data_IF_193292886223
#
_entry.id   IF_193292886223
#
_cell.length_a   1.000
_cell.length_b   1.000
_cell.length_c   1.000
_cell.angle_alpha   90.00
_cell.angle_beta   90.00
_cell.angle_gamma   90.00
#
_symmetry.space_group_name_H-M   'P 1'
#
loop_
_entity.id
_entity.type
_entity.pdbx_description
1 polymer ?
#
# COMPACT_ATOMS: atom_id res chain seq x y z
N UNK A 1 18.01 13.56 15.90
CA UNK A 1 17.32 12.37 15.57
C UNK A 1 17.95 12.07 14.54
N UNK A 2 18.21 11.06 14.14
CA UNK A 2 18.80 10.40 12.87
C UNK A 2 18.24 10.42 11.95
N UNK A 3 19.01 10.38 10.45
CA UNK A 3 18.19 10.43 9.23
C UNK A 3 17.46 8.96 9.22
N UNK A 4 17.76 8.14 8.93
CA UNK A 4 16.34 7.08 9.01
C UNK A 4 15.73 7.09 9.71
N UNK A 5 16.04 7.05 11.11
CA UNK A 5 14.92 7.25 12.19
C UNK A 5 13.74 8.75 12.13
N UNK A 6 14.24 9.59 11.49
CA UNK A 6 13.01 10.88 10.68
C UNK A 6 12.49 9.94 9.61
N UNK A 7 12.76 9.30 8.71
CA UNK A 7 12.63 9.02 7.49
C UNK A 7 11.31 7.37 8.09
N UNK A 8 11.84 6.89 8.94
CA UNK A 8 10.29 6.04 9.47
C UNK A 8 9.65 6.41 10.11
N UNK A 9 9.69 7.32 10.74
CA UNK A 9 8.63 8.16 11.28
C UNK A 9 8.09 9.00 10.73
N UNK A 10 8.31 9.46 9.41
CA UNK A 10 7.28 9.76 8.36
C UNK A 10 7.06 8.95 7.15
N UNK A 11 7.42 7.94 6.88
CA UNK A 11 6.67 6.96 6.41
C UNK A 11 5.71 6.18 7.60
N UNK A 12 5.44 6.45 8.49
CA UNK A 12 4.98 5.82 9.39
C UNK A 12 3.46 6.74 9.46
N UNK A 13 3.76 7.81 9.67
CA UNK A 13 2.54 8.73 9.86
C UNK A 13 2.04 8.70 8.02
N UNK A 14 2.62 8.97 7.54
CA UNK A 14 1.98 9.29 5.84
C UNK A 14 1.36 7.64 5.48
N UNK A 15 2.10 6.47 5.74
CA UNK A 15 1.21 5.19 5.65
C UNK A 15 0.02 5.37 6.77
N UNK A 16 -0.40 5.65 7.78
CA UNK A 16 -1.34 5.85 8.61
C UNK A 16 -2.36 6.87 7.93
N UNK A 17 -1.90 7.59 7.35
CA UNK A 17 -2.99 8.72 6.44
C UNK A 17 -3.43 7.68 5.08
N UNK A 18 -2.14 7.08 4.75
CA UNK A 18 -2.93 6.52 3.46
C UNK A 18 -3.80 5.20 3.62
N UNK A 19 -2.95 4.72 4.34
CA UNK A 19 -3.99 3.18 5.33
C UNK A 19 -5.41 3.59 5.57
N UNK A 20 -5.21 4.58 5.96
CA UNK A 20 -7.11 4.89 6.50
C UNK A 20 -7.61 5.25 4.96
N UNK A 21 -7.00 6.02 3.65
CA UNK A 21 -7.86 6.21 2.52
C UNK A 21 -8.04 4.67 1.99
N UNK A 22 -6.96 3.95 1.56
CA UNK A 22 -6.55 2.55 0.78
C UNK A 22 -7.84 1.48 1.75
N UNK A 23 -8.12 1.84 3.14
CA UNK A 23 -8.90 0.67 3.82
C UNK A 23 -10.51 1.50 3.19
N UNK A 24 -10.65 2.43 3.23
CA UNK A 24 -11.96 2.92 2.94
C UNK A 24 -12.17 2.28 1.94
N UNK A 25 -11.11 2.97 0.72
CA UNK A 25 -11.72 2.44 -0.52
C UNK A 25 -11.50 0.94 -1.39
N UNK A 26 -10.87 0.15 -0.52
CA UNK A 26 -10.82 -1.37 -0.47
C UNK A 26 -12.30 -1.63 -0.09
N UNK A 27 -12.81 -1.43 1.19
CA UNK A 27 -13.92 -1.58 1.70
C UNK A 27 -15.13 -1.04 0.90
N UNK A 28 -15.30 0.03 0.08
CA UNK A 28 -16.11 0.73 -1.08
C UNK A 28 -16.38 -0.36 -2.20
N UNK A 29 -15.01 -0.63 -2.52
CA UNK A 29 -14.80 -1.53 -3.60
C UNK A 29 -15.31 -2.72 -3.47
N UNK A 30 -14.99 -3.43 -2.52
CA UNK A 30 -15.80 -4.73 -1.95
C UNK A 30 -17.12 -4.46 -1.65
N UNK A 31 -17.53 -3.62 -1.24
CA UNK A 31 -19.17 -3.64 -1.39
C UNK A 31 -19.75 -3.33 -2.38
N UNK A 32 -18.90 -2.40 -3.41
CA UNK A 32 -19.51 -2.30 -4.87
C UNK A 32 -19.50 -3.40 -5.88
N UNK A 33 -18.50 -4.35 -6.14
CA UNK A 33 -18.43 -5.25 -6.31
C UNK A 33 -18.39 -6.85 -5.66
N UNK A 34 -19.63 -6.68 -4.85
CA UNK A 34 -19.84 -7.83 -4.24
C UNK A 34 -20.09 -9.59 -4.64
N UNK A 35 -20.62 -8.89 -5.93
CA UNK A 35 -20.88 -10.35 -6.88
C UNK A 35 -19.74 -11.09 -7.50
N UNK A 36 -18.53 -10.36 -7.20
CA UNK A 36 -17.25 -10.66 -8.15
C UNK A 36 -16.25 -11.56 -6.92
N UNK A 37 -16.76 -10.50 -5.98
CA UNK A 37 -15.85 -11.32 -4.87
C UNK A 37 -16.64 -13.00 -4.49
N UNK A 38 -17.94 -12.69 -4.29
CA UNK A 38 -18.24 -13.86 -3.93
C UNK A 38 -17.92 -15.13 -4.95
N UNK A 39 -17.64 -14.89 -6.05
CA UNK A 39 -17.54 -16.14 -7.24
C UNK A 39 -16.26 -16.26 -7.17
N UNK A 40 -15.81 -15.43 -6.65
CA UNK A 40 -13.75 -16.00 -6.30
C UNK A 40 -13.33 -16.40 -5.13
N UNK A 41 -14.57 -16.06 -4.45
CA UNK A 41 -14.46 -16.89 -3.16
C UNK A 41 -15.21 -18.25 -3.00
N UNK A 42 -15.85 -18.11 -4.06
CA UNK A 42 -16.41 -19.52 -4.27
C UNK A 42 -15.63 -20.40 -4.86
N UNK A 43 -14.35 -19.85 -6.26
CA UNK A 43 -13.51 -20.36 -6.96
C UNK A 43 -12.60 -21.23 -5.67
N UNK A 44 -11.88 -20.50 -4.87
CA UNK A 44 -11.32 -20.98 -4.12
C UNK A 44 -11.15 -22.00 -2.75
N UNK A 45 -12.62 -22.06 -2.78
CA UNK A 45 -13.22 -23.13 -1.83
C UNK A 45 -13.67 -24.20 -3.07
N UNK A 46 -13.92 -24.24 -3.80
CA UNK A 46 -13.31 -25.48 -5.36
C UNK A 46 -11.94 -25.78 -5.00
N UNK A 47 -11.70 -24.98 -5.81
CA UNK A 47 -9.84 -25.33 -5.48
C UNK A 47 -9.29 -26.30 -4.35
N UNK A 48 -9.86 -25.67 -3.08
CA UNK A 48 -9.42 -26.53 -1.81
C UNK A 48 -9.84 -27.41 -1.69
N UNK A 49 -11.35 -27.51 -1.90
CA UNK A 49 -11.71 -28.91 -1.93
C UNK A 49 -11.11 -29.88 -2.69
N UNK A 50 -11.38 -29.39 -3.92
CA UNK A 50 -10.14 -30.56 -4.40
C UNK A 50 -9.02 -30.80 -4.19
N UNK A 51 -8.38 -30.38 -3.45
CA UNK A 51 -7.12 -30.69 -3.27
C UNK A 51 -7.37 -31.48 -1.67
N UNK A 52 -8.07 -30.62 -0.64
CA UNK A 52 -8.57 -31.61 0.72
C UNK A 52 -9.51 -31.88 1.04
N UNK A 53 -10.13 -32.33 0.61
CA UNK A 53 -11.71 -32.88 0.99
C UNK A 53 -12.79 -31.25 1.06
N UNK A 54 -14.13 -32.12 1.72
CA UNK A 54 -14.88 -31.09 2.27
C UNK A 54 -14.30 -30.10 3.15
N UNK A 55 -14.76 -29.07 2.39
CA UNK A 55 -14.40 -27.81 3.92
C UNK A 55 -16.01 -27.41 4.13
N UNK A 56 -15.90 -26.85 5.81
CA UNK A 56 -16.92 -25.83 6.49
C UNK A 56 -17.47 -24.40 5.86
N UNK A 57 -16.69 -23.95 5.08
CA UNK A 57 -16.34 -22.69 4.72
C UNK A 57 -17.33 -22.51 3.31
N UNK A 58 -17.99 -21.20 3.45
CA UNK A 58 -19.25 -20.84 2.13
C UNK A 58 -18.50 -19.27 2.27
N UNK A 59 -18.39 -19.08 0.77
CA UNK A 59 -18.22 -17.58 0.14
C UNK A 59 -18.57 -16.55 0.88
N UNK A 60 -19.98 -16.59 1.49
CA UNK A 60 -20.36 -15.53 1.93
C UNK A 60 -19.58 -15.12 3.03
N UNK A 61 -18.84 -16.20 4.14
CA UNK A 61 -18.35 -16.16 5.62
C UNK A 61 -16.70 -15.58 4.71
N UNK A 62 -16.41 -16.33 3.62
CA UNK A 62 -14.88 -15.84 3.57
C UNK A 62 -15.00 -14.21 3.04
N UNK A 63 -16.06 -13.77 2.53
CA UNK A 63 -16.69 -12.11 2.12
C UNK A 63 -16.65 -11.48 3.26
N UNK A 64 -17.13 -11.54 4.28
CA UNK A 64 -17.58 -11.09 5.56
C UNK A 64 -16.58 -10.85 6.10
N UNK A 65 -15.61 -12.04 6.74
CA UNK A 65 -13.94 -11.62 7.09
C UNK A 65 -13.40 -11.25 5.91
N UNK A 66 -13.27 -11.15 5.36
CA UNK A 66 -12.77 -10.25 4.22
C UNK A 66 -12.95 -9.05 4.34
N UNK A 67 -14.08 -8.37 4.36
CA UNK A 67 -14.77 -7.11 4.55
C UNK A 67 -14.65 -6.36 5.90
N UNK A 68 -14.45 -6.70 6.71
CA UNK A 68 -14.02 -6.53 8.20
C UNK A 68 -12.58 -6.36 8.24
N UNK A 69 -11.59 -7.42 7.88
CA UNK A 69 -10.24 -7.58 7.32
C UNK A 69 -9.71 -6.25 6.80
N UNK A 70 -10.35 -6.08 5.78
CA UNK A 70 -9.78 -5.18 4.97
C UNK A 70 -9.53 -3.38 5.34
N UNK A 71 -9.87 -2.64 6.87
CA UNK A 71 -9.41 -2.05 6.96
C UNK A 71 -8.42 -2.28 7.95
N UNK A 72 -8.40 -3.08 8.42
CA UNK A 72 -7.41 -3.55 9.49
C UNK A 72 -5.94 -3.41 8.76
N UNK A 73 -6.33 -4.78 7.69
CA UNK A 73 -4.75 -5.11 6.47
C UNK A 73 -4.46 -3.82 6.04
N UNK A 74 -5.49 -2.88 5.46
CA UNK A 74 -4.77 -1.88 4.85
C UNK A 74 -3.94 -1.05 5.47
N UNK A 75 -4.63 -0.75 6.98
CA UNK A 75 -3.77 0.19 8.04
C UNK A 75 -2.32 -0.67 8.08
N UNK A 76 -2.40 -1.71 8.67
CA UNK A 76 -1.12 -2.59 9.04
C UNK A 76 0.27 -2.54 7.98
N UNK A 77 -0.55 -3.02 6.69
CA UNK A 77 0.25 -3.21 4.84
C UNK A 77 1.38 -1.82 4.89
N UNK A 78 -0.04 -0.74 5.15
CA UNK A 78 0.52 0.68 4.64
C UNK A 78 1.48 1.27 5.42
N UNK A 79 1.78 0.90 6.71
CA UNK A 79 2.42 1.38 7.88
C UNK A 79 3.57 0.73 8.18
N UNK A 80 3.54 -0.75 7.48
CA UNK A 80 4.82 -1.89 7.52
C UNK A 80 5.51 -1.46 6.14
N UNK A 81 5.03 -1.26 5.24
CA UNK A 81 5.36 -0.52 3.97
C UNK A 81 6.40 1.14 4.44
N UNK A 82 5.38 1.51 4.88
CA UNK A 82 5.77 2.65 5.41
C UNK A 82 7.07 3.06 5.78
N UNK A 83 7.24 2.14 7.51
CA UNK A 83 8.68 1.84 7.70
C UNK A 83 9.71 1.60 7.10
N UNK A 84 9.32 0.52 5.92
CA UNK A 84 10.31 0.06 5.15
C UNK A 84 11.29 1.32 3.95
N UNK A 85 9.88 1.89 3.75
CA UNK A 85 10.48 3.07 2.35
C UNK A 85 10.86 3.95 2.62
N UNK A 86 9.87 4.61 4.11
CA UNK A 86 10.20 5.75 4.62
C UNK A 86 12.04 5.56 5.46
N UNK A 87 12.24 4.32 5.87
CA UNK A 87 13.70 4.47 6.25
C UNK A 87 14.94 4.50 4.75
N UNK A 88 14.59 3.88 3.85
CA UNK A 88 15.19 4.19 2.82
C UNK A 88 15.53 5.60 2.28
N UNK A 89 14.19 6.32 2.56
CA UNK A 89 14.02 7.44 1.97
C UNK A 89 14.79 8.67 2.71
N UNK A 90 14.61 8.13 3.98
CA UNK A 90 15.60 8.99 5.28
C UNK A 90 16.87 8.84 4.99
N UNK A 91 17.47 7.31 4.51
CA UNK A 91 18.70 7.39 4.43
C UNK A 91 19.46 7.71 2.80
N UNK A 92 18.32 8.07 1.62
CA UNK A 92 18.64 8.79 0.59
C UNK A 92 18.49 9.99 0.64
N UNK A 93 17.78 10.27 1.26
CA UNK A 93 16.98 11.82 1.52
C UNK A 93 17.76 12.90 0.54
N UNK A 94 19.34 12.96 0.85
CA UNK A 94 20.27 14.07 -0.05
C UNK A 94 20.63 13.59 -1.65
N UNK A 95 20.85 11.84 -1.55
CA UNK A 95 20.67 11.78 -2.89
C UNK A 95 19.58 11.90 -3.98
N UNK A 96 18.58 12.29 -3.75
CA UNK A 96 17.27 12.66 -4.45
C UNK A 96 17.62 14.29 -4.76
N UNK A 97 17.28 14.82 -6.61
CA UNK A 97 16.87 16.02 -6.75
C UNK A 97 15.86 16.46 -6.12
N UNK A 98 15.93 18.05 -6.48
CA UNK A 98 15.07 18.72 -6.49
C UNK A 98 14.54 19.13 -5.16
N UNK A 99 13.07 19.88 -4.95
CA UNK A 99 12.31 19.99 -3.47
C UNK A 99 11.65 19.17 -3.28
N UNK A 100 11.16 18.91 -1.62
CA UNK A 100 10.72 17.83 -0.99
C UNK A 100 9.74 17.90 -2.12
N UNK A 101 8.76 17.95 -2.27
CA UNK A 101 8.02 17.43 -3.09
C UNK A 101 8.26 16.87 -4.06
N UNK A 102 9.19 17.15 -5.13
CA UNK A 102 10.20 16.23 -6.41
C UNK A 102 10.67 15.18 -5.33
N UNK A 103 11.49 15.34 -4.84
CA UNK A 103 11.61 13.85 -3.77
C UNK A 103 11.10 13.22 -3.14
N UNK A 104 9.75 13.69 -3.07
CA UNK A 104 8.80 13.05 -2.39
C UNK A 104 8.18 11.97 -3.70
N UNK A 105 7.87 12.86 -4.86
CA UNK A 105 7.34 12.39 -6.35
C UNK A 105 8.30 10.84 -7.08
N UNK A 106 9.56 11.04 -6.75
CA UNK A 106 10.40 10.36 -7.20
C UNK A 106 10.17 8.81 -6.10
N UNK A 107 10.50 9.24 -5.00
CA UNK A 107 10.04 8.30 -4.08
C UNK A 107 9.17 7.26 -3.58
N UNK A 108 7.86 8.12 -4.14
CA UNK A 108 6.63 7.14 -4.70
C UNK A 108 6.13 6.59 -5.75
N UNK A 109 7.42 7.03 -7.12
CA UNK A 109 7.91 6.43 -8.42
C UNK A 109 7.86 5.04 -7.93
N UNK A 110 9.31 5.14 -7.06
CA UNK A 110 9.77 4.40 -6.98
C UNK A 110 9.20 3.24 -6.16
N UNK A 111 8.43 3.30 -5.28
CA UNK A 111 7.43 2.64 -4.66
C UNK A 111 6.49 1.68 -5.79
N UNK A 112 5.86 2.66 -6.39
CA UNK A 112 4.87 2.38 -7.24
C UNK A 112 5.36 1.28 -8.40
N UNK A 113 6.60 1.37 -9.09
CA UNK A 113 7.22 -0.09 -9.32
C UNK A 113 7.56 -1.07 -8.98
N UNK A 114 7.99 -0.62 -7.42
CA UNK A 114 8.78 -2.13 -6.90
C UNK A 114 7.35 -2.94 -6.76
N UNK A 115 6.61 -2.07 -6.03
CA UNK A 115 5.11 -2.91 -5.75
C UNK A 115 4.32 -3.21 -7.46
N UNK A 116 4.54 -2.69 -8.48
CA UNK A 116 3.96 -3.25 -9.65
C UNK A 116 4.85 -4.27 -9.94
N UNK A 117 6.23 -4.39 -9.96
CA UNK A 117 7.62 -5.42 -9.70
C UNK A 117 6.54 -6.89 -9.04
N UNK A 118 6.83 -6.90 -8.41
CA UNK A 118 5.95 -7.70 -6.66
C UNK A 118 4.71 -8.04 -7.36
N UNK A 119 3.81 -7.73 -7.71
CA UNK A 119 2.43 -8.20 -8.13
C UNK A 119 1.89 -8.82 -9.17
N UNK A 120 2.72 -8.40 -10.53
CA UNK A 120 2.81 -8.83 -11.69
C UNK A 120 3.98 -10.19 -12.17
N UNK A 121 5.06 -9.58 -11.34
CA UNK A 121 6.52 -10.15 -11.30
C UNK A 121 7.05 -11.53 -10.47
N UNK A 122 6.37 -11.52 -8.98
CA UNK A 122 6.45 -12.79 -8.41
C UNK A 122 5.21 -13.60 -8.65
N UNK A 123 5.73 -14.96 -9.21
CA UNK A 123 4.56 -16.25 -9.15
C UNK A 123 4.00 -16.42 -7.50
N UNK A 124 2.53 -16.46 -7.22
CA UNK A 124 1.97 -16.84 -6.10
C UNK A 124 1.79 -15.05 -5.59
N UNK A 125 2.01 -13.98 -5.69
CA UNK A 125 1.35 -12.78 -5.53
C UNK A 125 0.75 -12.45 -6.32
N UNK A 126 0.08 -12.72 -7.76
CA UNK A 126 -0.78 -12.50 -8.35
C UNK A 126 -2.02 -11.62 -7.75
N UNK A 127 -2.33 -10.92 -8.03
CA UNK A 127 -3.99 -10.28 -7.87
C UNK A 127 -4.58 -10.81 -8.52
N UNK A 128 -6.06 -11.49 -8.31
CA UNK A 128 -6.98 -12.04 -8.78
C UNK A 128 -7.48 -11.00 -9.86
N UNK A 129 -7.67 -10.87 -11.41
CA UNK A 129 -8.02 -9.99 -11.98
C UNK A 129 -9.19 -9.98 -12.58
N UNK A 130 -10.19 -8.49 -12.22
CA UNK A 130 -11.60 -8.72 -11.94
C UNK A 130 -11.83 -7.80 -13.21
N UNK A 131 -11.02 -7.85 -14.11
CA UNK A 131 -11.10 -6.51 -15.05
C UNK A 131 -11.30 -4.89 -14.74
N UNK A 132 -11.75 -4.30 -15.15
CA UNK A 132 -12.16 -3.07 -14.74
C UNK A 132 -11.99 -2.40 -13.12
N UNK A 133 -12.32 -3.56 -12.59
CA UNK A 133 -11.81 -3.22 -10.97
C UNK A 133 -10.30 -3.21 -10.60
N UNK A 134 -9.35 -3.84 -11.27
CA UNK A 134 -8.24 -4.47 -11.20
C UNK A 134 -7.39 -3.15 -11.87
N UNK A 135 -8.01 -2.91 -12.83
CA UNK A 135 -7.65 -1.42 -13.57
C UNK A 135 -7.59 0.00 -12.95
N UNK A 136 -8.92 -0.04 -12.21
CA UNK A 136 -9.29 0.98 -11.07
C UNK A 136 -8.28 0.81 -9.90
N UNK A 137 -8.13 -0.40 -9.42
CA UNK A 137 -7.13 0.06 -8.20
C UNK A 137 -5.36 0.00 -8.37
N UNK A 138 -5.02 -0.10 -9.68
CA UNK A 138 -4.10 0.27 -10.11
C UNK A 138 -3.49 1.28 -10.13
N UNK A 139 -4.74 1.83 -10.95
CA UNK A 139 -4.43 3.65 -11.15
C UNK A 139 -4.82 4.21 -9.78
N UNK A 140 -5.68 4.23 -9.08
CA UNK A 140 -5.52 4.50 -7.73
C UNK A 140 -4.54 4.65 -6.94
N UNK A 141 -3.97 2.89 -7.07
CA UNK A 141 -2.67 2.67 -6.13
C UNK A 141 -1.63 3.58 -6.41
N UNK A 142 -1.38 3.67 -7.83
CA UNK A 142 -0.32 4.61 -8.21
C UNK A 142 -0.02 6.38 -7.54
N UNK A 143 -1.35 6.76 -7.53
CA UNK A 143 -2.07 8.06 -7.12
C UNK A 143 -1.48 7.68 -5.66
N UNK A 144 -2.22 7.09 -5.23
CA UNK A 144 -1.41 6.97 -3.47
C UNK A 144 -0.49 6.60 -3.14
N UNK A 145 0.52 5.99 -4.05
CA UNK A 145 1.75 6.09 -3.87
C UNK A 145 2.76 7.23 -4.13
N UNK A 146 1.95 8.11 -4.99
CA UNK A 146 2.66 9.25 -5.29
C UNK A 146 2.18 10.42 -3.87
N UNK A 147 1.06 10.25 -3.59
CA UNK A 147 0.69 11.10 -2.23
C UNK A 147 1.00 10.58 -1.50
N UNK A 148 1.78 9.45 -0.95
CA UNK A 148 2.37 8.77 0.26
C UNK A 148 3.89 9.41 0.16
N UNK A 149 4.54 9.37 -1.60
CA UNK A 149 6.21 9.94 -1.34
C UNK A 149 5.98 11.48 -0.85
N UNK A 150 5.14 12.32 -1.55
CA UNK A 150 5.12 13.65 -1.22
C UNK A 150 4.67 13.70 0.40
N UNK A 151 4.13 13.07 1.29
CA UNK A 151 3.37 13.00 2.43
C UNK A 151 5.03 12.91 3.50
N UNK A 152 5.35 11.76 3.13
CA UNK A 152 6.98 11.18 3.73
C UNK A 152 7.89 11.77 3.46
N UNK A 153 8.09 12.89 2.26
CA UNK A 153 8.96 13.80 2.02
C UNK A 153 8.88 15.16 3.41
N UNK A 154 7.08 15.79 3.14
CA UNK A 154 7.23 17.22 3.44
C UNK A 154 7.13 16.78 4.96
N UNK A 155 6.76 15.99 5.90
CA UNK A 155 7.00 15.08 7.43
C UNK A 155 8.61 14.75 7.65
N UNK A 156 8.97 14.17 6.66
CA UNK A 156 10.87 14.40 6.58
C UNK A 156 11.31 15.89 6.62
N UNK A 157 11.17 16.51 5.53
CA UNK A 157 11.61 17.77 5.87
C UNK A 157 11.38 18.75 7.00
N UNK A 158 10.24 18.55 7.39
CA UNK A 158 9.58 19.30 8.76
C UNK A 158 10.19 18.80 9.78
N UNK A 159 11.21 17.73 10.23
CA UNK A 159 11.97 17.21 10.92
C UNK A 159 13.27 17.51 10.82
N UNK A 160 13.96 18.28 9.33
CA UNK A 160 15.36 18.44 9.13
C UNK A 160 15.53 19.68 10.61
N UNK A 161 16.49 19.51 11.51
CA UNK A 161 16.72 20.72 12.07
C UNK A 161 17.73 21.86 11.14
N UNK A 162 16.76 23.38 11.61
CA UNK A 162 17.12 24.44 10.72
C UNK A 162 18.54 24.64 10.54
N UNK A 163 19.36 24.03 11.28
CA UNK A 163 20.64 24.46 11.70
C UNK A 163 21.76 23.84 10.53
N UNK A 164 20.87 22.74 9.82
CA UNK A 164 21.57 21.47 8.79
C UNK A 164 20.67 22.21 7.14
N UNK A 165 19.53 22.97 7.70
CA UNK A 165 19.17 23.30 6.56
C UNK A 165 19.58 24.62 5.45
N UNK A 166 20.39 25.37 6.19
CA UNK A 166 21.28 26.90 5.74
C UNK A 166 22.82 26.20 5.09
N UNK A 167 22.96 24.82 5.07
CA UNK A 167 24.24 24.83 4.48
C UNK A 167 24.61 24.07 3.05
N UNK A 168 23.39 24.65 2.52
CA UNK A 168 23.16 23.73 0.94
C UNK A 168 23.15 25.10 0.06
#
# INVERSE_FOLDING_TARGET
MGKVTRGLKAGVLSGLIIGVILGAVTYATMVLWKEKYLAYFQQIIEHLQETYGPLPITAEALYQYSLNMSFISAILGAVIFGLLFGAVFGWKYEKFPGSPIVKGLIMGLIVAVVSLVIAYGVPGVRTPFFGGVETFKLAFSIVMYLVWGVLTSIFYWRWIPKEAAGAG
#
